data_IF_182447565739
#
_entry.id   IF_182447565739
#
_cell.length_a   1.000
_cell.length_b   1.000
_cell.length_c   1.000
_cell.angle_alpha   90.00
_cell.angle_beta   90.00
_cell.angle_gamma   90.00
#
_symmetry.space_group_name_H-M   'P 1'
#
loop_
_entity.id
_entity.type
_entity.pdbx_description
1 polymer ?
#
# COMPACT_ATOMS: atom_id res chain seq x y z
N UNK A 1 -14.51 -6.36 42.17
CA UNK A 1 -12.86 -5.42 42.08
C UNK A 1 -12.63 -6.25 41.14
N UNK A 2 -13.10 -6.90 40.07
CA UNK A 2 -12.44 -7.39 39.00
C UNK A 2 -12.38 -6.29 37.74
N UNK A 3 -13.39 -5.61 37.90
CA UNK A 3 -13.33 -4.41 36.57
C UNK A 3 -13.49 -3.53 36.40
N UNK A 4 -12.93 -2.75 37.41
CA UNK A 4 -12.08 -1.79 37.37
C UNK A 4 -10.68 -2.26 36.83
N UNK A 5 -9.65 -3.12 36.87
CA UNK A 5 -8.41 -3.57 36.46
C UNK A 5 -8.85 -3.83 35.47
N UNK A 6 -9.74 -4.43 34.16
CA UNK A 6 -10.01 -4.90 33.28
C UNK A 6 -10.32 -3.68 32.44
N UNK A 7 -11.18 -2.64 32.92
CA UNK A 7 -11.52 -1.72 32.36
C UNK A 7 -9.91 -0.32 31.57
N UNK A 8 -9.56 -0.30 33.16
CA UNK A 8 -8.11 0.50 32.72
C UNK A 8 -7.17 0.16 31.59
N UNK A 9 -7.08 -1.83 31.98
CA UNK A 9 -6.43 -2.46 30.69
C UNK A 9 -6.79 -2.10 29.25
N UNK A 10 -8.29 -2.43 29.18
CA UNK A 10 -8.85 -2.20 27.90
C UNK A 10 -8.60 -0.29 27.22
N UNK A 11 -8.61 1.09 28.25
CA UNK A 11 -8.50 1.91 28.15
C UNK A 11 -7.31 1.58 27.16
N UNK A 12 -6.18 1.60 27.98
CA UNK A 12 -4.73 2.11 27.97
C UNK A 12 -4.36 0.91 26.26
N UNK A 13 -5.04 -0.28 26.20
CA UNK A 13 -4.85 -0.81 24.50
C UNK A 13 -5.49 0.11 23.69
N UNK A 14 -6.62 0.59 23.99
CA UNK A 14 -7.16 1.18 22.53
C UNK A 14 -6.87 2.86 22.84
N UNK A 15 -6.12 3.32 23.32
CA UNK A 15 -5.79 4.77 23.77
C UNK A 15 -3.93 4.50 22.92
N UNK A 16 -3.39 3.17 23.36
CA UNK A 16 -1.81 3.01 22.63
C UNK A 16 -2.05 2.70 20.92
N UNK A 17 -3.13 1.74 20.92
CA UNK A 17 -3.45 1.28 19.69
C UNK A 17 -3.86 2.76 18.71
N UNK A 18 -4.73 3.65 19.35
CA UNK A 18 -5.07 4.85 18.37
C UNK A 18 -3.51 5.95 18.23
N UNK A 19 -2.53 5.86 19.14
CA UNK A 19 -1.25 6.75 19.04
C UNK A 19 -0.34 5.71 18.66
N UNK A 20 -0.49 4.61 17.90
CA UNK A 20 0.01 3.64 16.89
C UNK A 20 -0.26 4.24 15.78
N UNK A 21 -1.61 3.98 16.09
CA UNK A 21 -2.15 4.22 14.11
C UNK A 21 -1.85 5.46 13.89
N UNK A 22 -2.12 6.43 14.48
CA UNK A 22 -1.45 7.87 14.37
C UNK A 22 -0.42 8.05 14.07
N UNK A 23 0.74 7.46 14.53
CA UNK A 23 2.27 7.23 14.80
C UNK A 23 2.72 6.83 12.71
N UNK A 24 1.58 5.28 12.49
CA UNK A 24 1.85 5.09 11.37
C UNK A 24 0.97 5.91 10.27
N UNK A 25 -0.09 6.86 10.26
CA UNK A 25 -0.61 7.21 8.99
C UNK A 25 0.25 8.36 8.76
N UNK A 26 1.16 8.98 10.31
CA UNK A 26 1.66 10.53 9.62
C UNK A 26 3.10 9.45 9.25
N UNK A 27 3.94 8.57 9.00
CA UNK A 27 4.81 7.83 8.30
C UNK A 27 4.45 7.49 6.93
N UNK A 28 3.03 7.08 7.09
CA UNK A 28 2.51 6.88 5.43
C UNK A 28 2.55 7.88 4.78
N UNK A 29 2.12 9.24 5.31
CA UNK A 29 2.03 10.28 4.66
C UNK A 29 3.01 11.18 4.09
N UNK A 30 4.15 11.30 5.20
CA UNK A 30 5.84 11.27 5.15
C UNK A 30 6.50 10.72 3.81
N UNK A 31 5.93 9.19 3.81
CA UNK A 31 6.85 8.60 2.34
C UNK A 31 6.25 8.81 1.52
N UNK A 32 4.80 9.42 1.26
CA UNK A 32 4.34 8.99 -0.01
C UNK A 32 4.40 10.44 -0.26
N UNK A 33 5.27 11.34 0.26
CA UNK A 33 5.15 13.00 0.21
C UNK A 33 6.81 12.83 -0.54
N UNK A 34 7.53 12.45 0.61
CA UNK A 34 9.18 12.31 0.00
C UNK A 34 9.66 11.00 -1.35
N UNK A 35 8.86 10.04 -1.17
CA UNK A 35 9.26 9.39 -2.49
C UNK A 35 7.88 9.09 -3.10
N UNK A 36 6.88 9.99 -3.46
CA UNK A 36 5.41 9.59 -3.76
C UNK A 36 6.12 9.89 -5.66
N UNK A 37 6.40 11.36 -5.69
CA UNK A 37 6.84 11.28 -6.95
C UNK A 37 8.02 10.77 -7.71
N UNK A 38 9.15 10.12 -7.14
CA UNK A 38 9.93 9.16 -6.99
C UNK A 38 9.69 7.94 -7.46
N UNK A 39 8.46 7.22 -6.88
CA UNK A 39 7.87 6.16 -7.53
C UNK A 39 6.98 6.20 -8.55
N UNK A 40 6.45 7.49 -9.02
CA UNK A 40 5.38 8.19 -10.46
C UNK A 40 6.78 7.59 -11.51
N UNK A 41 7.88 8.75 -11.19
CA UNK A 41 8.90 8.63 -12.32
C UNK A 41 9.22 7.60 -12.43
N UNK A 42 9.64 6.33 -11.58
CA UNK A 42 10.23 5.17 -11.81
C UNK A 42 9.44 4.27 -12.31
N UNK A 43 8.12 3.93 -12.22
CA UNK A 43 6.86 3.37 -12.81
C UNK A 43 7.06 4.33 -15.06
N UNK A 44 6.94 5.65 -14.80
CA UNK A 44 7.10 5.75 -15.89
C UNK A 44 8.45 5.81 -16.80
N UNK A 45 9.50 5.85 -16.60
CA UNK A 45 10.79 4.99 -17.02
C UNK A 45 10.37 3.79 -17.34
N UNK A 46 9.90 2.84 -16.56
CA UNK A 46 9.82 1.05 -16.51
C UNK A 46 9.33 0.93 -17.85
N UNK A 47 7.93 1.85 -18.13
CA UNK A 47 7.00 1.99 -19.38
C UNK A 47 7.78 2.08 -20.63
N UNK A 48 8.46 3.17 -20.37
CA UNK A 48 9.30 3.49 -21.37
C UNK A 48 10.59 2.66 -21.93
N UNK A 49 10.84 1.79 -21.08
CA UNK A 49 12.02 0.76 -20.98
C UNK A 49 11.29 -0.42 -21.62
N UNK A 50 10.11 -0.52 -21.07
CA UNK A 50 9.42 -1.56 -21.89
C UNK A 50 9.24 -1.51 -23.09
N UNK A 51 8.81 -0.60 -23.63
CA UNK A 51 8.51 0.13 -25.03
C UNK A 51 9.16 -0.13 -25.82
N UNK A 52 11.14 0.32 -25.54
CA UNK A 52 12.07 0.23 -26.52
C UNK A 52 12.46 -1.10 -26.13
N UNK A 53 11.99 -1.96 -25.42
CA UNK A 53 12.57 -3.66 -25.31
C UNK A 53 11.99 -4.06 -26.48
N UNK A 54 10.46 -4.01 -26.86
CA UNK A 54 9.70 -4.32 -27.84
C UNK A 54 10.07 -3.61 -29.02
N UNK A 55 10.77 -2.33 -29.15
CA UNK A 55 10.96 -2.39 -30.32
C UNK A 55 12.07 -2.62 -30.98
N UNK A 56 12.90 -2.68 -29.73
CA UNK A 56 14.35 -3.72 -29.82
C UNK A 56 13.99 -4.81 -30.45
N UNK A 57 13.30 -5.41 -29.84
CA UNK A 57 12.89 -6.66 -30.54
C UNK A 57 12.26 -7.53 -31.64
N UNK A 58 11.52 -6.36 -32.33
CA UNK A 58 10.55 -6.06 -33.83
C UNK A 58 11.94 -5.41 -34.43
N UNK A 59 13.29 -5.65 -34.22
CA UNK A 59 14.28 -4.66 -34.58
C UNK A 59 14.71 -3.68 -35.08
N UNK A 60 13.48 -2.86 -35.19
CA UNK A 60 13.20 -1.47 -35.48
C UNK A 60 14.64 -0.06 -34.81
N UNK A 61 15.11 -1.04 -33.83
CA UNK A 61 16.03 0.07 -33.33
C UNK A 61 17.35 -0.75 -32.58
N UNK A 62 18.50 -0.67 -32.75
CA UNK A 62 19.90 -1.16 -32.42
C UNK A 62 20.32 -0.35 -31.03
N UNK A 63 19.68 -0.75 -29.95
CA UNK A 63 20.35 0.13 -28.85
C UNK A 63 21.16 -0.74 -27.60
N UNK A 64 21.95 -0.46 -26.59
CA UNK A 64 22.92 -0.99 -25.86
C UNK A 64 22.03 -1.70 -24.73
N UNK A 65 21.33 -2.94 -24.44
CA UNK A 65 20.64 -3.86 -23.56
C UNK A 65 20.80 -3.64 -22.21
N UNK A 66 22.16 -3.49 -21.75
CA UNK A 66 22.53 -3.78 -20.48
C UNK A 66 22.02 -2.58 -19.66
N UNK A 67 21.33 -1.45 -20.35
CA UNK A 67 21.11 -0.20 -19.25
C UNK A 67 19.85 -0.53 -18.92
N UNK A 68 18.94 -0.38 -19.53
CA UNK A 68 17.69 -1.51 -19.79
C UNK A 68 17.52 -2.32 -18.78
N UNK A 69 18.28 -3.78 -18.57
CA UNK A 69 18.21 -4.49 -18.14
C UNK A 69 18.41 -3.81 -15.93
N UNK A 70 19.69 -3.33 -16.42
CA UNK A 70 19.38 -2.87 -14.63
C UNK A 70 18.45 -1.67 -14.68
N UNK A 71 17.94 -0.80 -15.14
CA UNK A 71 16.80 -0.46 -14.93
C UNK A 71 15.68 -1.28 -14.55
N UNK A 72 15.67 -1.77 -15.39
CA UNK A 72 14.46 -3.20 -15.14
C UNK A 72 14.69 -3.64 -13.58
N UNK A 73 15.54 -4.75 -13.21
CA UNK A 73 16.24 -5.19 -11.83
C UNK A 73 15.82 -3.91 -10.71
N UNK A 74 16.32 -2.69 -11.12
CA UNK A 74 15.91 -1.50 -10.01
C UNK A 74 14.92 -1.66 -9.32
N UNK A 75 14.19 -1.35 -10.49
CA UNK A 75 12.49 -0.99 -10.71
C UNK A 75 12.07 -2.11 -9.89
N UNK A 76 11.93 -3.58 -10.23
CA UNK A 76 11.41 -4.44 -9.93
C UNK A 76 11.96 -5.06 -8.34
N UNK A 77 13.03 -4.40 -7.51
CA UNK A 77 13.55 -4.91 -6.44
C UNK A 77 12.95 -3.47 -5.42
N UNK A 78 12.89 -2.20 -6.20
CA UNK A 78 11.95 -1.05 -5.08
C UNK A 78 10.76 -1.39 -5.65
N UNK A 79 9.68 -1.16 -6.42
CA UNK A 79 8.35 -1.70 -6.23
C UNK A 79 8.22 -2.86 -5.74
N UNK A 80 8.82 -3.84 -5.33
CA UNK A 80 8.38 -5.37 -4.69
C UNK A 80 8.67 -5.26 -3.13
N UNK A 81 9.50 -4.21 -2.93
CA UNK A 81 9.63 -3.99 -1.49
C UNK A 81 8.97 -3.14 -1.13
N UNK A 82 8.51 -1.81 -1.69
CA UNK A 82 6.89 -1.09 -1.28
C UNK A 82 5.35 -1.63 -1.59
N UNK A 83 5.32 -2.58 -2.39
CA UNK A 83 3.95 -3.07 -2.53
C UNK A 83 4.22 -4.19 -0.98
N UNK A 84 5.07 -5.23 -0.57
CA UNK A 84 5.19 -5.57 0.65
C UNK A 84 5.13 -5.18 1.62
N UNK A 85 5.43 -3.76 1.61
CA UNK A 85 4.84 -3.02 2.87
C UNK A 85 3.57 -2.14 2.56
N UNK A 86 3.38 -2.24 1.57
CA UNK A 86 1.62 -1.66 1.19
C UNK A 86 1.12 -2.37 1.67
N UNK A 87 0.97 -3.67 1.44
CA UNK A 87 0.04 -4.81 1.65
C UNK A 87 0.01 -5.75 3.25
N UNK A 88 1.19 -5.42 3.98
CA UNK A 88 1.52 -5.50 4.97
C UNK A 88 0.33 -4.82 5.87
N UNK A 89 0.80 -3.01 5.67
CA UNK A 89 0.03 -2.25 6.05
C UNK A 89 -1.70 -2.73 6.11
N UNK A 90 -1.90 -2.51 4.82
CA UNK A 90 -3.72 -3.12 4.45
C UNK A 90 -3.81 -4.01 5.46
N UNK A 91 -3.44 -5.14 5.43
CA UNK A 91 -3.68 -6.63 5.95
C UNK A 91 -3.49 -6.35 7.64
N UNK A 92 -2.61 -5.21 8.35
CA UNK A 92 -2.68 -5.57 9.87
C UNK A 92 -4.12 -3.97 10.07
N UNK A 93 -3.96 -3.27 8.79
CA UNK A 93 -5.40 -2.61 9.20
C UNK A 93 -6.68 -3.33 9.43
N UNK A 94 -6.52 -4.48 8.54
CA UNK A 94 -8.09 -5.05 8.49
C UNK A 94 -8.15 -6.09 9.68
N UNK A 95 -6.87 -6.42 9.93
CA UNK A 95 -6.81 -7.49 11.56
C UNK A 95 -7.14 -6.17 12.59
N UNK A 96 -6.24 -5.05 12.87
CA UNK A 96 -6.62 -4.88 13.96
C UNK A 96 -8.81 -4.07 14.08
N UNK A 97 -9.13 -4.00 12.70
CA UNK A 97 -10.77 -3.64 12.68
C UNK A 97 -11.07 -4.69 13.31
N UNK A 98 -10.92 -5.75 13.01
CA UNK A 98 -11.41 -6.89 13.70
C UNK A 98 -11.11 -7.41 15.21
N UNK A 99 -10.18 -7.05 15.26
CA UNK A 99 -10.07 -7.10 16.86
C UNK A 99 -10.67 -6.00 17.48
N UNK A 100 -10.96 -4.69 17.35
CA UNK A 100 -11.87 -4.14 17.55
C UNK A 100 -13.03 -4.20 17.82
N UNK A 101 -13.85 -5.01 16.75
CA UNK A 101 -15.20 -5.66 16.79
C UNK A 101 -15.34 -6.66 17.68
N UNK A 102 -14.46 -7.23 17.75
CA UNK A 102 -14.08 -8.67 18.82
C UNK A 102 -14.18 -8.04 20.13
N UNK A 103 -13.73 -7.15 20.69
CA UNK A 103 -13.01 -6.57 21.89
C UNK A 103 -14.34 -6.22 22.53
N UNK A 104 -14.72 -7.13 23.32
CA UNK A 104 -16.05 -7.51 24.20
C UNK A 104 -16.25 -5.90 25.35
N UNK A 105 -16.39 -5.18 25.10
CA UNK A 105 -16.47 -3.85 26.04
C UNK A 105 -17.45 -4.49 26.77
N UNK A 106 -17.59 -3.74 28.11
CA UNK A 106 -19.00 -3.79 28.79
C UNK A 106 -19.47 -2.58 28.36
N UNK A 107 -20.79 -2.72 27.76
CA UNK A 107 -21.01 -1.70 27.04
C UNK A 107 -22.21 -0.69 27.97
N UNK A 108 -21.96 -0.93 29.19
CA UNK A 108 -22.31 0.50 29.93
C UNK A 108 -21.10 1.79 30.09
N UNK A 109 -19.80 1.74 29.86
CA UNK A 109 -18.86 2.98 29.85
C UNK A 109 -18.80 3.61 28.42
N UNK A 110 -19.69 4.92 28.93
CA UNK A 110 -19.17 5.77 28.12
C UNK A 110 -18.04 6.44 27.31
N UNK A 111 -16.97 6.28 27.98
CA UNK A 111 -15.41 6.65 27.67
C UNK A 111 -14.95 5.76 27.04
N UNK A 112 -14.97 4.84 26.87
CA UNK A 112 -14.26 3.90 26.48
C UNK A 112 -14.81 3.23 25.39
N UNK A 113 -16.62 3.51 24.97
CA UNK A 113 -17.31 3.54 23.62
C UNK A 113 -16.61 4.56 22.62
N UNK A 114 -16.78 5.96 23.69
CA UNK A 114 -16.44 7.02 22.54
C UNK A 114 -14.63 6.71 22.19
N UNK A 115 -13.88 6.35 23.30
CA UNK A 115 -12.56 6.21 22.86
C UNK A 115 -12.35 5.01 21.41
N UNK A 116 -13.46 3.86 21.64
CA UNK A 116 -13.10 2.73 20.18
C UNK A 116 -14.05 3.63 19.34
N UNK A 117 -14.93 4.67 19.21
CA UNK A 117 -15.38 5.18 17.82
C UNK A 117 -14.52 6.05 17.41
N UNK A 118 -13.89 6.87 18.20
CA UNK A 118 -12.53 7.79 17.62
C UNK A 118 -11.83 6.74 16.79
N UNK A 119 -11.00 5.75 17.46
CA UNK A 119 -10.48 4.65 16.61
C UNK A 119 -10.89 4.10 15.54
N UNK A 120 -12.08 3.60 15.42
CA UNK A 120 -12.91 3.27 14.08
C UNK A 120 -12.76 4.39 13.34
N UNK A 121 -13.18 5.39 13.66
CA UNK A 121 -13.72 6.32 12.99
C UNK A 121 -12.07 6.94 11.97
N UNK A 122 -10.91 6.96 12.84
CA UNK A 122 -9.55 6.83 12.29
C UNK A 122 -9.39 5.85 11.36
N UNK A 123 -10.00 4.48 11.58
CA UNK A 123 -9.56 3.44 10.74
C UNK A 123 -10.35 3.08 9.83
N UNK A 124 -11.32 4.30 9.37
CA UNK A 124 -12.08 3.81 8.36
C UNK A 124 -12.32 5.35 7.40
N UNK A 125 -11.52 6.17 7.80
CA UNK A 125 -11.53 7.54 6.99
C UNK A 125 -10.51 8.33 6.68
N UNK A 126 -9.58 7.47 7.62
CA UNK A 126 -7.88 8.21 7.57
C UNK A 126 -7.34 7.54 6.23
N UNK A 127 -6.77 8.52 5.22
CA UNK A 127 -5.74 7.92 4.19
C UNK A 127 -4.91 7.15 4.47
N UNK A 128 -4.65 6.14 5.09
CA UNK A 128 -3.61 5.80 5.30
C UNK A 128 -2.37 4.75 4.27
N UNK A 129 -3.09 5.03 2.81
CA UNK A 129 -2.69 4.56 1.55
C UNK A 129 -1.19 5.11 1.20
N UNK A 130 -0.38 4.34 0.50
CA UNK A 130 0.89 4.85 -0.05
C UNK A 130 0.71 4.66 -1.30
N UNK A 131 0.48 6.31 -2.08
CA UNK A 131 0.58 6.34 -3.02
C UNK A 131 1.82 7.22 -3.64
N UNK A 132 1.85 6.81 -5.23
CA UNK A 132 2.76 7.47 -6.05
C UNK A 132 2.22 8.85 -6.29
N UNK A 133 2.64 9.79 -5.17
CA UNK A 133 2.44 11.35 -5.38
C UNK A 133 0.97 11.45 -5.57
N UNK A 134 0.11 11.12 -5.29
CA UNK A 134 -1.24 10.83 -5.61
C UNK A 134 -1.80 10.59 -6.84
N UNK A 135 -1.33 10.09 -7.78
CA UNK A 135 -1.32 9.77 -8.76
C UNK A 135 -2.55 8.29 -8.84
N UNK A 136 -1.91 7.26 -8.01
CA UNK A 136 -2.33 5.79 -8.15
C UNK A 136 -1.90 5.97 -6.28
N UNK A 137 -2.61 4.53 -5.70
CA UNK A 137 -2.61 3.86 -4.62
C UNK A 137 -1.27 3.05 -5.18
N UNK A 138 -0.14 2.40 -4.19
CA UNK A 138 0.43 1.59 -4.69
C UNK A 138 -0.33 -0.06 -3.99
N UNK A 139 -1.29 -0.82 -4.66
CA UNK A 139 -1.58 -1.87 -4.30
C UNK A 139 -1.31 -3.10 -5.25
N UNK A 140 -1.38 -4.68 -5.18
CA UNK A 140 -1.23 -5.72 -5.71
C UNK A 140 -1.80 -5.54 -7.13
N UNK A 141 -3.23 -5.16 -6.62
CA UNK A 141 -3.98 -4.91 -8.20
C UNK A 141 -3.30 -3.87 -9.06
N UNK A 142 -2.49 -3.14 -8.79
CA UNK A 142 -1.58 -1.88 -9.74
C UNK A 142 -0.57 -2.52 -10.89
N UNK A 143 -0.29 -3.59 -10.20
CA UNK A 143 0.64 -3.96 -10.88
C UNK A 143 0.21 -5.00 -11.80
N UNK A 144 -1.03 -5.76 -11.31
CA UNK A 144 -1.71 -6.62 -12.02
C UNK A 144 -2.64 -6.60 -13.22
N UNK A 145 -3.10 -5.18 -12.84
CA UNK A 145 -3.57 -4.57 -14.15
C UNK A 145 -2.54 -4.38 -15.39
N UNK A 146 -1.43 -3.89 -14.89
CA UNK A 146 -0.40 -3.30 -16.01
C UNK A 146 -0.08 -4.81 -16.87
N UNK A 147 0.23 -5.87 -15.94
CA UNK A 147 0.36 -6.94 -16.33
C UNK A 147 -0.75 -7.94 -16.91
N UNK A 148 -1.78 -7.82 -17.09
CA UNK A 148 -2.89 -8.47 -17.38
C UNK A 148 -3.10 -7.53 -19.03
N UNK A 149 -3.12 -6.05 -18.91
CA UNK A 149 -3.32 -5.07 -19.99
C UNK A 149 -2.03 -5.79 -21.16
N UNK A 150 -1.29 -6.11 -20.50
CA UNK A 150 0.03 -6.58 -21.34
C UNK A 150 0.28 -7.87 -22.15
N UNK A 151 -0.69 -8.73 -21.30
CA UNK A 151 -1.31 -10.31 -21.53
C UNK A 151 -2.25 -10.20 -22.84
N UNK A 152 -3.18 -9.10 -22.57
CA UNK A 152 -4.70 -9.34 -23.80
C UNK A 152 -3.94 -9.59 -25.04
N UNK A 153 -2.76 -8.04 -25.24
CA UNK A 153 -2.51 -7.60 -26.20
C UNK A 153 -1.33 -9.11 -27.29
N UNK A 154 -1.14 -9.77 -26.22
CA UNK A 154 -0.11 -11.10 -26.81
C UNK A 154 -0.87 -12.26 -27.53
N UNK A 155 -2.27 -12.37 -26.96
CA UNK A 155 -3.34 -13.40 -27.57
C UNK A 155 -3.28 -13.26 -28.97
N UNK A 156 -3.79 -11.69 -29.42
CA UNK A 156 -4.49 -11.63 -30.24
C UNK A 156 -3.18 -11.26 -31.85
N UNK A 157 -2.62 -11.39 -31.86
CA UNK A 157 -1.29 -11.50 -32.79
C UNK A 157 -0.60 -12.53 -33.42
N UNK A 158 -1.59 -14.13 -33.10
CA UNK A 158 -1.02 -15.12 -33.54
C UNK A 158 -1.70 -15.76 -34.63
N UNK A 159 -2.60 -15.34 -34.89
CA UNK A 159 -3.29 -15.44 -36.60
C UNK A 159 -3.61 -14.53 -37.53
N UNK A 160 -2.22 -14.09 -38.27
CA UNK A 160 -2.23 -13.95 -39.31
C UNK A 160 -0.58 -13.80 -40.40
#
# INVERSE_FOLDING_TARGET
MNDTNSFIKAKNVISSGLDMHHLVNELTQKITKTYGFTMHASVTVYLLDIIVLITIQDGLIKRNVCFLVISNVTYTLFSTAVFVVSEKLNFEKIKIKLLLTELSLPYLDEELSDLRQRFYYRLFYEKDEISAGGFYNINVKTITTVSDEVNEDSIFNNDF
#
